data_IF_318572582941
#
_entry.id   IF_318572582941
#
_cell.length_a   1.000
_cell.length_b   1.000
_cell.length_c   1.000
_cell.angle_alpha   90.00
_cell.angle_beta   90.00
_cell.angle_gamma   90.00
#
_symmetry.space_group_name_H-M   'P 1'
#
loop_
_entity.id
_entity.type
_entity.pdbx_description
1 polymer ?
#
# COMPACT_ATOMS: atom_id res chain seq x y z
N UNK A 1 35.27 -8.40 -61.77
CA UNK A 1 34.95 -7.12 -61.65
C UNK A 1 35.88 -6.02 -61.82
N UNK A 2 35.53 -5.09 -62.77
CA UNK A 2 36.46 -4.45 -63.29
C UNK A 2 37.10 -2.97 -61.95
N UNK A 3 38.13 -2.82 -62.32
CA UNK A 3 39.12 -1.69 -60.85
C UNK A 3 37.93 -0.92 -60.50
N UNK A 4 37.60 -0.20 -62.55
CA UNK A 4 36.57 1.02 -61.89
C UNK A 4 35.42 0.70 -61.34
N UNK A 5 34.90 -0.61 -60.93
CA UNK A 5 33.90 -0.81 -59.56
C UNK A 5 34.44 -0.53 -58.52
N UNK A 6 35.72 -1.37 -58.04
CA UNK A 6 35.85 -1.30 -57.06
C UNK A 6 36.33 0.33 -56.65
N UNK A 7 36.89 0.98 -57.20
CA UNK A 7 37.06 2.66 -57.03
C UNK A 7 36.09 3.32 -56.70
N UNK A 8 34.58 3.30 -57.62
CA UNK A 8 33.32 3.67 -57.50
C UNK A 8 32.95 3.20 -56.17
N UNK A 9 33.04 2.13 -55.51
CA UNK A 9 32.38 1.64 -53.90
C UNK A 9 33.14 2.46 -52.84
N UNK A 10 34.95 2.38 -53.21
CA UNK A 10 35.76 3.01 -52.56
C UNK A 10 35.61 4.62 -52.13
N UNK A 11 34.84 5.36 -53.14
CA UNK A 11 34.67 6.68 -53.43
C UNK A 11 33.65 6.84 -52.79
N UNK A 12 32.55 6.04 -53.10
CA UNK A 12 31.27 6.12 -52.43
C UNK A 12 31.11 6.03 -50.39
N UNK A 13 31.62 4.97 -50.49
CA UNK A 13 32.01 4.95 -49.10
C UNK A 13 32.72 6.02 -48.09
N UNK A 14 33.76 6.31 -48.81
CA UNK A 14 34.44 7.68 -48.54
C UNK A 14 33.54 8.90 -48.71
N UNK A 15 32.31 9.11 -49.65
CA UNK A 15 31.69 10.17 -49.78
C UNK A 15 30.77 10.21 -48.78
N UNK A 16 30.01 8.60 -48.41
CA UNK A 16 29.20 8.08 -46.91
C UNK A 16 29.54 8.50 -46.07
N UNK A 17 31.32 8.49 -46.01
CA UNK A 17 31.89 8.57 -44.12
C UNK A 17 31.99 9.99 -44.51
N UNK A 18 31.82 10.66 -45.16
CA UNK A 18 32.28 12.81 -44.47
C UNK A 18 30.88 13.00 -44.93
N UNK A 19 29.71 12.69 -45.09
CA UNK A 19 28.46 13.28 -44.66
C UNK A 19 27.94 13.12 -43.71
N UNK A 20 28.67 11.65 -42.97
CA UNK A 20 28.17 11.66 -41.81
C UNK A 20 29.08 12.42 -40.61
N UNK A 21 30.34 13.29 -40.85
CA UNK A 21 30.78 14.14 -40.10
C UNK A 21 30.52 15.40 -39.77
N UNK A 22 29.16 15.64 -40.36
CA UNK A 22 28.46 16.84 -40.27
C UNK A 22 27.52 17.30 -39.62
N UNK A 23 27.06 16.33 -38.88
CA UNK A 23 26.06 16.05 -37.63
C UNK A 23 27.19 17.45 -36.22
N UNK A 24 27.47 18.31 -36.55
CA UNK A 24 27.52 18.98 -35.17
C UNK A 24 26.62 18.77 -33.42
N UNK A 25 27.25 17.94 -33.37
CA UNK A 25 26.64 17.75 -31.79
C UNK A 25 26.50 19.07 -31.07
N UNK A 26 25.65 19.93 -31.37
CA UNK A 26 25.66 21.30 -30.55
C UNK A 26 25.96 20.83 -28.56
N UNK A 27 26.77 21.38 -28.82
CA UNK A 27 27.64 21.52 -27.26
C UNK A 27 26.59 22.26 -26.50
N UNK A 28 24.77 22.22 -26.91
CA UNK A 28 23.79 23.12 -26.37
C UNK A 28 23.62 22.23 -24.74
N UNK A 29 23.68 22.94 -23.86
CA UNK A 29 23.18 22.92 -22.55
C UNK A 29 21.65 22.62 -23.07
N UNK A 30 21.41 21.46 -22.08
CA UNK A 30 19.70 21.18 -21.99
C UNK A 30 18.91 21.01 -20.62
N UNK A 31 17.65 21.16 -20.42
CA UNK A 31 17.11 21.38 -19.24
C UNK A 31 16.78 19.55 -19.47
N UNK A 32 17.39 19.80 -18.00
CA UNK A 32 16.81 17.94 -17.51
C UNK A 32 15.10 18.75 -16.75
N UNK A 33 14.49 17.06 -16.98
CA UNK A 33 13.33 17.53 -16.42
C UNK A 33 13.37 16.13 -15.52
N UNK A 34 12.30 16.08 -13.98
CA UNK A 34 12.46 15.00 -13.48
C UNK A 34 10.27 15.57 -12.77
N UNK A 35 9.65 14.62 -13.18
CA UNK A 35 8.58 14.37 -11.91
C UNK A 35 8.04 14.15 -10.81
N UNK A 36 7.99 14.58 -10.43
CA UNK A 36 7.55 14.30 -8.96
C UNK A 36 5.77 14.19 -8.73
N UNK A 37 5.16 13.17 -8.87
CA UNK A 37 4.11 12.46 -8.95
C UNK A 37 3.62 11.90 -7.83
N UNK A 38 2.72 12.04 -6.64
CA UNK A 38 1.57 11.76 -5.46
C UNK A 38 2.77 12.26 -4.29
N UNK A 39 2.78 11.54 -3.43
CA UNK A 39 3.26 11.65 -1.82
C UNK A 39 4.81 11.93 -1.67
N UNK A 40 5.00 12.94 -1.13
CA UNK A 40 6.69 13.47 -0.80
C UNK A 40 7.19 12.46 0.20
N UNK A 41 8.00 11.76 -0.06
CA UNK A 41 8.92 10.76 1.06
C UNK A 41 10.62 10.42 0.14
N UNK A 42 10.72 9.13 0.90
CA UNK A 42 11.91 8.78 0.61
C UNK A 42 12.47 8.78 -0.92
N UNK A 43 11.26 8.47 -1.50
CA UNK A 43 11.69 8.15 -3.07
C UNK A 43 11.97 9.34 -3.83
N UNK A 44 11.12 10.26 -3.64
CA UNK A 44 10.90 11.50 -4.22
C UNK A 44 11.81 12.16 -3.81
N UNK A 45 12.55 12.03 -2.70
CA UNK A 45 13.65 12.91 -2.18
C UNK A 45 14.66 12.56 -2.81
N UNK A 46 15.20 10.92 -2.92
CA UNK A 46 16.18 10.20 -4.06
C UNK A 46 16.02 10.91 -4.92
N UNK A 47 14.93 10.67 -5.98
CA UNK A 47 14.94 10.81 -7.35
C UNK A 47 15.13 12.25 -7.50
N UNK A 48 15.02 13.99 -6.51
CA UNK A 48 15.41 15.08 -6.63
C UNK A 48 16.52 15.15 -6.51
N UNK A 49 17.26 14.45 -5.74
CA UNK A 49 19.08 13.90 -5.17
C UNK A 49 19.31 13.71 -6.65
N UNK A 50 19.59 12.67 -6.91
CA UNK A 50 20.15 12.47 -8.44
C UNK A 50 20.03 13.00 -9.81
N UNK A 51 18.71 13.64 -9.18
CA UNK A 51 18.68 14.14 -10.77
C UNK A 51 19.36 15.45 -10.47
N UNK A 52 19.48 16.48 -9.28
CA UNK A 52 20.44 17.52 -9.01
C UNK A 52 21.78 16.67 -9.10
N UNK A 53 22.05 15.84 -8.95
CA UNK A 53 23.56 15.29 -8.81
C UNK A 53 23.95 15.43 -10.54
N UNK A 54 22.80 14.49 -11.43
CA UNK A 54 22.88 14.44 -12.59
C UNK A 54 23.15 15.57 -13.22
N UNK A 55 22.49 16.50 -13.15
CA UNK A 55 22.33 17.74 -13.39
C UNK A 55 23.69 18.51 -13.59
N UNK A 56 24.14 18.80 -12.14
CA UNK A 56 25.96 18.86 -12.04
C UNK A 56 26.39 18.56 -13.02
N UNK A 57 26.69 17.03 -13.09
CA UNK A 57 27.49 16.48 -13.76
C UNK A 57 27.81 16.63 -15.45
N UNK A 58 25.97 17.11 -15.79
CA UNK A 58 25.83 16.88 -17.41
C UNK A 58 26.35 18.86 -17.54
N UNK A 59 26.28 19.40 -16.58
CA UNK A 59 26.20 20.88 -17.06
C UNK A 59 25.12 21.13 -17.37
N UNK A 60 24.22 20.91 -17.11
CA UNK A 60 22.20 21.13 -17.47
C UNK A 60 22.34 22.85 -17.40
N UNK A 61 21.78 23.33 -17.62
CA UNK A 61 21.26 24.62 -18.22
C UNK A 61 20.11 25.30 -16.65
N UNK A 62 19.57 24.04 -16.65
CA UNK A 62 18.32 24.04 -15.82
C UNK A 62 17.51 22.82 -15.22
N UNK A 63 17.52 22.50 -14.05
CA UNK A 63 16.48 20.89 -13.40
C UNK A 63 14.87 21.58 -13.89
N UNK A 64 13.63 20.60 -14.29
CA UNK A 64 12.59 20.89 -14.22
C UNK A 64 12.17 19.99 -12.96
N UNK A 65 11.27 20.52 -12.09
CA UNK A 65 10.91 19.74 -11.03
C UNK A 65 9.46 20.34 -10.98
N UNK A 66 8.98 19.07 -11.87
CA UNK A 66 7.54 18.81 -11.93
C UNK A 66 6.82 18.21 -10.82
N UNK A 67 6.20 19.11 -10.13
CA UNK A 67 5.23 18.83 -9.11
C UNK A 67 3.29 18.34 -9.96
N UNK A 68 2.59 17.11 -9.13
CA UNK A 68 1.87 17.09 -8.40
C UNK A 68 1.79 16.04 -7.18
N UNK A 69 1.41 16.84 -6.74
CA UNK A 69 1.19 16.57 -4.95
C UNK A 69 0.76 16.39 -3.99
N UNK A 70 -0.06 15.69 -3.51
CA UNK A 70 -1.13 16.20 -2.13
C UNK A 70 -0.27 16.44 -0.87
N UNK A 71 1.54 16.57 -1.08
CA UNK A 71 1.85 16.83 0.39
C UNK A 71 2.31 15.50 0.78
N UNK A 72 3.47 15.37 1.83
CA UNK A 72 4.00 14.03 2.54
C UNK A 72 5.10 14.11 3.56
N UNK A 73 5.50 13.72 3.59
CA UNK A 73 6.37 13.81 5.07
C UNK A 73 7.41 15.05 5.33
N UNK A 74 7.27 15.53 6.63
CA UNK A 74 7.85 17.39 7.02
C UNK A 74 9.64 17.01 6.61
N UNK A 75 10.07 15.66 6.66
CA UNK A 75 11.73 15.24 7.03
C UNK A 75 12.01 15.28 5.75
N UNK A 76 10.84 14.46 4.54
CA UNK A 76 11.34 14.35 3.23
C UNK A 76 11.29 15.83 2.27
N UNK A 77 10.12 16.77 2.66
CA UNK A 77 10.07 17.73 2.76
C UNK A 77 10.59 18.96 2.75
N UNK A 78 11.41 18.92 4.29
CA UNK A 78 13.03 19.62 4.53
C UNK A 78 14.34 19.45 3.99
N UNK A 79 14.38 18.04 3.43
CA UNK A 79 15.35 17.38 2.44
C UNK A 79 15.05 18.11 1.50
N UNK A 80 14.48 17.83 0.64
CA UNK A 80 14.43 18.12 -0.44
C UNK A 80 14.84 20.13 -0.84
N UNK A 81 13.75 20.87 0.07
CA UNK A 81 14.25 21.96 0.16
C UNK A 81 15.81 22.61 0.62
N UNK A 82 16.14 21.78 1.42
CA UNK A 82 17.94 21.53 1.67
C UNK A 82 18.22 21.60 0.32
N UNK A 83 18.41 20.55 -0.40
CA UNK A 83 18.82 20.08 -1.48
C UNK A 83 18.52 21.42 -2.70
N UNK A 84 17.40 21.62 -3.13
CA UNK A 84 17.13 22.93 -3.93
C UNK A 84 18.04 24.37 -3.34
N UNK A 85 17.72 24.50 -1.85
CA UNK A 85 18.52 25.09 -1.83
C UNK A 85 20.43 25.20 -1.99
N UNK A 86 20.93 24.16 -1.95
CA UNK A 86 22.24 23.59 -2.14
C UNK A 86 22.66 23.48 -3.69
N UNK A 87 21.73 23.46 -4.32
CA UNK A 87 21.80 23.16 -6.23
C UNK A 87 22.41 23.75 -6.74
N UNK A 88 23.71 23.48 -7.29
CA UNK A 88 24.56 24.15 -7.77
C UNK A 88 24.11 24.43 -9.48
N UNK A 89 22.79 23.95 -9.77
CA UNK A 89 22.53 23.95 -11.14
C UNK A 89 20.55 24.99 -10.75
N UNK A 90 20.23 25.91 -11.12
CA UNK A 90 18.78 26.62 -11.04
C UNK A 90 18.11 25.56 -11.50
N UNK A 91 16.71 25.45 -10.29
CA UNK A 91 15.67 24.98 -10.56
C UNK A 91 14.49 25.39 -10.56
N UNK A 92 13.40 24.97 -11.83
CA UNK A 92 12.44 25.62 -11.95
C UNK A 92 11.36 24.77 -11.13
N UNK A 93 10.65 25.09 -10.55
CA UNK A 93 9.31 24.08 -9.76
C UNK A 93 8.23 24.81 -10.59
N UNK A 94 7.53 23.36 -11.40
CA UNK A 94 6.40 23.81 -12.17
C UNK A 94 5.70 22.66 -11.79
N UNK A 95 3.74 23.37 -11.32
CA UNK A 95 2.77 22.44 -10.61
C UNK A 95 2.83 22.52 -12.35
N UNK A 96 2.07 21.26 -12.89
CA UNK A 96 1.53 20.67 -14.04
C UNK A 96 1.47 18.92 -13.64
N UNK A 97 0.68 18.39 -14.57
CA UNK A 97 -0.14 19.02 -15.59
C UNK A 97 -1.28 19.62 -15.17
N UNK A 98 -2.02 20.51 -16.45
CA UNK A 98 -3.53 20.58 -15.58
C UNK A 98 -4.60 19.86 -15.32
N UNK A 99 -4.89 20.54 -13.58
CA UNK A 99 -5.49 19.54 -12.95
C UNK A 99 -4.54 19.29 -11.72
N UNK A 100 -3.12 19.12 -12.17
CA UNK A 100 -2.77 18.45 -10.83
C UNK A 100 -2.36 19.85 -9.58
N UNK A 101 -1.46 19.58 -8.77
CA UNK A 101 -1.71 20.63 -7.53
C UNK A 101 -0.47 20.53 -6.69
N UNK A 102 -0.10 21.51 -6.35
CA UNK A 102 1.25 21.69 -4.93
C UNK A 102 0.38 21.98 -3.62
N UNK A 103 0.24 20.50 -2.95
CA UNK A 103 -0.64 20.81 -1.75
C UNK A 103 0.05 20.57 -0.17
N UNK A 104 0.16 21.03 0.47
CA UNK A 104 0.39 20.97 1.73
C UNK A 104 2.24 20.96 1.38
N UNK A 105 3.14 20.06 1.65
CA UNK A 105 5.12 19.48 1.32
C UNK A 105 4.82 20.42 0.12
N UNK A 106 4.10 20.17 -0.88
CA UNK A 106 4.57 20.79 -2.30
C UNK A 106 4.61 22.35 -2.75
N UNK A 107 3.82 23.25 -1.65
CA UNK A 107 3.74 24.66 -1.17
C UNK A 107 5.63 24.64 -0.71
N UNK A 108 5.53 24.57 0.14
CA UNK A 108 7.22 24.63 0.63
C UNK A 108 8.60 24.04 -0.53
N UNK A 109 8.35 23.43 -1.68
CA UNK A 109 9.08 22.62 -2.32
C UNK A 109 8.74 23.63 -3.28
N UNK A 110 7.60 24.47 -3.84
CA UNK A 110 7.83 25.58 -5.11
C UNK A 110 8.31 26.96 -4.14
N UNK A 111 8.09 26.95 -3.17
CA UNK A 111 8.94 28.31 -2.55
C UNK A 111 10.41 28.63 -2.72
N UNK A 112 10.95 26.88 -2.37
CA UNK A 112 12.29 27.19 -2.16
C UNK A 112 12.90 27.44 -3.23
N UNK A 113 12.27 26.69 -4.41
CA UNK A 113 12.82 26.81 -6.44
C UNK A 113 13.17 28.03 -6.65
N UNK A 114 13.90 28.11 -7.90
CA UNK A 114 14.92 29.63 -8.24
C UNK A 114 13.22 30.36 -8.96
N UNK A 115 12.79 29.23 -9.94
CA UNK A 115 11.66 30.11 -10.35
C UNK A 115 10.47 29.27 -10.29
N UNK A 116 9.60 29.39 -9.56
CA UNK A 116 8.02 28.68 -9.30
C UNK A 116 6.94 29.32 -10.52
N UNK A 117 6.62 28.26 -11.29
CA UNK A 117 5.58 28.13 -12.49
C UNK A 117 4.47 27.19 -12.04
N UNK A 118 3.26 27.72 -12.96
CA UNK A 118 2.09 26.51 -12.69
C UNK A 118 1.34 26.64 -14.15
N UNK A 119 0.99 25.31 -14.49
CA UNK A 119 0.21 24.99 -15.62
C UNK A 119 -1.39 25.74 -14.88
N UNK A 120 -1.93 26.31 -16.12
CA UNK A 120 -3.27 26.66 -16.09
C UNK A 120 -4.23 25.20 -15.31
N UNK A 121 -5.53 25.98 -14.90
CA UNK A 121 -5.85 24.71 -14.09
C UNK A 121 -5.27 24.10 -12.57
N UNK A 122 -4.64 24.45 -12.66
CA UNK A 122 -3.35 23.53 -10.85
C UNK A 122 -3.90 24.70 -10.05
N UNK A 123 -3.60 24.08 -9.22
CA UNK A 123 -3.59 24.81 -7.73
C UNK A 123 -2.68 24.54 -6.57
N UNK A 124 -2.13 25.53 -5.59
CA UNK A 124 -1.33 25.05 -4.71
C UNK A 124 -1.87 25.66 -2.95
N UNK A 125 -1.24 25.33 -2.27
CA UNK A 125 -1.62 25.99 -0.76
C UNK A 125 -2.02 24.59 0.33
N UNK A 126 -2.89 24.85 0.96
CA UNK A 126 -3.41 24.10 2.26
C UNK A 126 -1.76 23.29 3.02
N UNK A 127 -1.48 24.59 3.51
CA UNK A 127 0.00 24.18 3.97
C UNK A 127 -0.17 23.93 5.11
N UNK A 128 -0.83 23.65 6.16
CA UNK A 128 -1.04 23.65 7.51
C UNK A 128 -0.53 22.18 7.97
N UNK A 129 0.32 22.11 9.11
CA UNK A 129 1.36 20.95 9.52
C UNK A 129 0.39 19.67 9.91
N UNK A 130 0.04 18.85 9.72
CA UNK A 130 -1.25 18.40 10.80
C UNK A 130 -0.58 16.72 11.68
N UNK A 131 -1.08 16.81 13.01
CA UNK A 131 -0.07 15.46 13.35
C UNK A 131 -0.50 14.07 12.85
N UNK A 132 0.36 13.42 12.25
CA UNK A 132 0.11 12.07 11.69
C UNK A 132 0.10 11.04 12.62
N UNK A 133 -0.76 10.74 13.67
CA UNK A 133 -0.24 10.11 14.69
C UNK A 133 -1.55 10.26 15.52
N UNK A 134 -2.04 11.25 15.86
CA UNK A 134 -2.96 11.58 17.90
C UNK A 134 -4.12 10.39 17.76
N UNK A 135 -4.49 9.92 18.61
CA UNK A 135 -5.60 8.70 19.34
C UNK A 135 -7.05 9.81 18.99
N UNK A 136 -7.55 9.59 18.03
CA UNK A 136 -9.13 9.59 18.32
C UNK A 136 -9.46 9.57 19.71
N UNK A 137 -9.81 11.26 20.29
CA UNK A 137 -10.78 11.59 21.44
C UNK A 137 -11.92 10.31 21.28
N UNK A 138 -11.90 9.41 21.68
CA UNK A 138 -13.01 8.29 21.95
C UNK A 138 -14.29 8.93 23.01
N UNK A 139 -15.69 8.97 22.01
CA UNK A 139 -16.41 9.95 22.36
C UNK A 139 -16.96 9.88 23.59
N UNK A 140 -16.87 10.29 24.86
CA UNK A 140 -17.15 9.76 26.38
C UNK A 140 -16.10 9.57 27.24
N UNK A 141 -14.70 9.64 26.70
CA UNK A 141 -13.31 10.17 27.44
C UNK A 141 -13.01 11.29 28.13
N UNK A 142 -13.66 11.59 29.49
CA UNK A 142 -13.03 12.90 30.30
C UNK A 142 -11.80 13.28 29.70
N UNK A 143 -11.69 14.49 29.20
CA UNK A 143 -10.64 15.13 29.03
C UNK A 143 -9.45 15.12 30.56
N UNK A 144 -8.71 14.25 30.61
CA UNK A 144 -7.70 13.94 31.92
C UNK A 144 -6.83 15.69 31.78
N UNK A 145 -7.20 15.88 32.45
CA UNK A 145 -6.94 17.79 32.98
C UNK A 145 -5.91 18.22 33.57
N UNK A 146 -5.43 17.06 33.70
CA UNK A 146 -3.63 17.09 34.56
C UNK A 146 -2.25 17.16 34.28
N UNK A 147 -2.26 17.95 32.36
CA UNK A 147 -0.96 18.24 32.38
C UNK A 147 -1.29 19.62 31.47
N UNK A 148 -1.24 20.39 32.18
CA UNK A 148 -1.58 22.26 32.55
C UNK A 148 0.12 22.79 32.40
N UNK A 149 0.63 22.98 31.23
CA UNK A 149 2.10 24.05 30.84
C UNK A 149 1.44 25.44 32.14
N UNK A 150 2.79 26.13 32.55
CA UNK A 150 2.25 27.50 32.79
C UNK A 150 1.75 28.33 32.23
N UNK A 151 0.78 28.18 31.16
CA UNK A 151 0.28 29.06 30.54
C UNK A 151 -1.46 28.57 30.39
N UNK A 152 -1.93 27.37 31.07
CA UNK A 152 -3.37 27.24 31.01
C UNK A 152 -3.73 26.31 29.94
N UNK A 153 -2.89 25.90 28.48
CA UNK A 153 -3.60 25.38 27.45
C UNK A 153 -3.07 23.73 27.68
N UNK A 154 -3.81 23.17 27.14
CA UNK A 154 -3.75 21.40 26.80
C UNK A 154 -2.01 21.49 26.20
N UNK A 155 -1.57 20.36 26.62
CA UNK A 155 -0.18 20.52 26.06
C UNK A 155 -0.17 19.94 24.42
N UNK A 156 -0.87 19.31 23.97
CA UNK A 156 -1.75 19.15 22.35
C UNK A 156 -1.76 20.40 21.83
N UNK A 157 -2.38 21.04 22.18
CA UNK A 157 -2.66 22.25 21.40
C UNK A 157 -1.39 23.43 21.17
N UNK A 158 0.03 23.50 22.91
CA UNK A 158 1.10 23.79 22.80
C UNK A 158 1.79 23.07 21.55
N UNK A 159 2.04 22.21 21.63
CA UNK A 159 2.89 21.83 20.61
C UNK A 159 2.51 21.90 18.72
N UNK A 160 1.03 21.80 18.72
CA UNK A 160 0.49 22.25 16.77
C UNK A 160 0.89 23.66 16.91
N UNK A 161 0.93 24.72 17.92
CA UNK A 161 1.14 25.76 18.07
C UNK A 161 2.42 26.19 17.84
N UNK A 162 3.83 25.59 18.25
CA UNK A 162 4.81 25.69 17.92
C UNK A 162 5.59 25.13 16.64
N UNK A 163 3.99 23.89 16.54
CA UNK A 163 4.85 23.22 15.15
C UNK A 163 4.62 24.43 13.78
N UNK A 164 3.33 24.94 13.94
CA UNK A 164 2.78 25.61 13.13
C UNK A 164 3.39 26.96 13.06
N UNK A 165 3.94 27.46 14.01
CA UNK A 165 4.85 28.28 13.92
C UNK A 165 6.17 28.59 13.29
N UNK A 166 7.28 27.12 13.29
CA UNK A 166 7.83 27.08 13.16
C UNK A 166 7.63 26.31 11.29
N UNK A 167 6.63 26.13 10.92
CA UNK A 167 6.21 25.44 9.67
C UNK A 167 5.81 27.21 8.91
N UNK A 168 5.08 28.46 9.38
CA UNK A 168 5.09 29.56 9.22
C UNK A 168 6.47 30.64 8.96
N UNK A 169 6.93 30.24 9.91
CA UNK A 169 8.82 30.69 9.83
C UNK A 169 9.40 30.05 8.39
N UNK A 170 9.65 29.00 8.46
CA UNK A 170 10.15 28.34 7.34
C UNK A 170 9.28 29.33 6.14
N UNK A 171 8.13 28.73 5.68
CA UNK A 171 7.44 29.18 4.35
C UNK A 171 7.82 31.24 4.17
N UNK A 172 8.03 31.61 5.58
CA UNK A 172 8.24 32.99 5.21
C UNK A 172 9.65 32.95 5.06
N UNK A 173 10.35 32.63 5.70
CA UNK A 173 11.92 32.78 4.75
C UNK A 173 12.25 32.15 3.64
N UNK A 174 11.82 31.11 3.33
CA UNK A 174 11.84 30.87 1.69
C UNK A 174 11.23 32.12 0.43
N UNK A 175 9.92 32.47 1.67
CA UNK A 175 9.58 33.81 0.76
C UNK A 175 10.47 35.00 0.31
N UNK A 176 10.76 35.32 1.66
CA UNK A 176 11.65 36.38 2.09
C UNK A 176 12.85 36.17 0.95
N UNK A 177 13.74 35.04 0.94
CA UNK A 177 15.03 34.45 -0.14
C UNK A 177 14.53 34.76 -1.50
N UNK A 178 13.20 34.41 -1.78
CA UNK A 178 13.09 34.28 -3.44
C UNK A 178 11.88 35.59 -4.00
N UNK A 179 11.87 36.29 -3.03
CA UNK A 179 10.83 37.86 -3.35
C UNK A 179 9.42 37.17 -3.41
N UNK A 180 8.93 36.21 -2.83
CA UNK A 180 7.40 35.67 -3.15
C UNK A 180 6.67 36.51 -2.20
N UNK A 181 5.67 36.26 -1.84
CA UNK A 181 4.84 36.24 -1.12
C UNK A 181 4.30 35.88 0.20
N UNK A 182 4.93 36.40 1.51
CA UNK A 182 5.18 35.32 2.85
C UNK A 182 4.50 35.72 3.52
N UNK A 183 3.61 36.63 3.20
CA UNK A 183 1.94 36.66 3.80
C UNK A 183 0.94 35.64 3.46
N UNK A 184 1.09 35.90 2.12
CA UNK A 184 -0.02 34.69 1.49
C UNK A 184 0.44 33.29 2.06
N UNK A 185 2.04 33.10 2.16
CA UNK A 185 2.18 31.85 2.46
C UNK A 185 2.30 30.84 4.28
N UNK A 186 1.91 33.09 4.96
CA UNK A 186 1.45 32.36 6.49
C UNK A 186 0.30 32.08 6.15
N UNK A 187 -0.78 32.31 5.63
CA UNK A 187 -2.56 32.19 5.71
C UNK A 187 -2.41 30.87 4.97
N UNK A 188 -1.63 30.32 3.66
CA UNK A 188 -1.53 28.91 3.57
C UNK A 188 -1.33 27.78 4.62
N UNK A 189 -0.49 28.33 5.75
CA UNK A 189 -0.26 27.24 6.55
C UNK A 189 -1.58 27.49 7.93
N UNK A 190 -1.74 29.11 8.15
CA UNK A 190 -2.36 29.30 9.41
C UNK A 190 -3.98 28.44 8.98
N UNK A 191 -4.49 29.38 8.29
CA UNK A 191 -5.49 28.79 7.38
C UNK A 191 -5.82 28.20 6.57
N UNK A 192 -5.14 27.40 5.83
CA UNK A 192 -4.97 26.40 5.00
C UNK A 192 -5.81 26.79 3.19
N UNK A 193 -4.90 28.17 3.35
CA UNK A 193 -5.52 28.83 2.25
C UNK A 193 -5.04 28.06 0.87
N UNK A 194 -5.92 27.94 -0.33
CA UNK A 194 -5.38 27.78 -1.67
C UNK A 194 -5.94 28.79 -2.71
N UNK A 195 -4.99 28.73 -3.66
CA UNK A 195 -4.80 29.51 -4.64
C UNK A 195 -4.86 28.73 -6.26
N UNK A 196 -5.47 29.25 -6.94
CA UNK A 196 -5.31 28.70 -8.53
C UNK A 196 -4.19 29.81 -9.07
N UNK A 197 -3.82 28.58 -9.90
CA UNK A 197 -2.20 29.25 -10.80
C UNK A 197 -3.02 31.07 -11.07
N UNK A 198 -3.63 31.81 -11.79
CA UNK A 198 -3.74 32.91 -12.09
C UNK A 198 -3.83 33.76 -11.06
N UNK A 199 -3.86 33.53 -9.79
CA UNK A 199 -4.52 34.08 -8.47
C UNK A 199 -3.30 34.19 -7.68
N UNK A 200 -2.68 32.86 -7.74
CA UNK A 200 -0.96 32.75 -6.99
C UNK A 200 0.26 33.87 -8.21
N UNK A 201 -0.54 33.73 -9.50
CA UNK A 201 0.37 35.20 -10.19
C UNK A 201 0.08 36.23 -9.81
N UNK A 202 -1.17 36.74 -9.43
CA UNK A 202 -1.56 37.96 -9.09
C UNK A 202 -0.86 38.56 -7.60
N UNK A 203 -1.19 37.38 -6.60
CA UNK A 203 -0.52 37.30 -5.38
C UNK A 203 1.02 37.01 -5.04
N UNK A 204 1.95 37.51 -6.30
CA UNK A 204 3.37 37.47 -6.61
C UNK A 204 3.86 36.18 -5.47
N UNK A 205 3.16 34.65 -5.69
CA UNK A 205 3.55 33.69 -4.88
C UNK A 205 4.07 32.58 -5.92
N UNK A 206 3.85 32.79 -7.19
CA UNK A 206 4.95 32.43 -8.29
C UNK A 206 5.12 33.41 -9.53
N UNK A 207 6.05 33.04 -10.25
CA UNK A 207 6.45 33.89 -11.67
C UNK A 207 6.04 34.23 -12.08
N UNK A 208 4.58 32.87 -13.09
CA UNK A 208 4.36 32.76 -13.98
C UNK A 208 3.51 31.69 -14.42
N UNK A 209 2.14 32.01 -14.99
CA UNK A 209 1.99 30.54 -15.36
C UNK A 209 2.05 30.11 -16.98
N UNK A 210 2.76 28.71 -17.27
CA UNK A 210 2.64 28.36 -18.60
C UNK A 210 1.80 27.04 -19.04
N UNK A 211 1.33 26.61 -19.80
CA UNK A 211 1.00 25.59 -20.66
C UNK A 211 1.48 24.54 -20.80
N UNK A 212 2.90 24.49 -21.27
CA UNK A 212 4.00 23.58 -21.39
C UNK A 212 5.22 23.56 -21.24
N UNK A 213 6.22 22.61 -20.66
CA UNK A 213 7.51 22.92 -20.99
C UNK A 213 8.08 23.78 -21.64
N UNK A 214 7.87 23.89 -23.28
CA UNK A 214 8.33 24.77 -24.36
C UNK A 214 7.97 26.49 -23.60
N UNK A 215 6.72 26.66 -23.38
CA UNK A 215 6.42 27.97 -22.94
C UNK A 215 7.04 28.29 -21.54
N UNK A 216 6.98 27.41 -20.70
CA UNK A 216 8.20 27.52 -18.98
C UNK A 216 9.41 27.94 -19.82
N UNK A 217 9.89 27.38 -20.61
CA UNK A 217 11.23 27.78 -20.83
C UNK A 217 11.62 29.07 -21.49
N UNK A 218 10.38 29.38 -21.90
CA UNK A 218 10.59 30.54 -23.04
C UNK A 218 10.46 31.67 -22.43
N UNK A 219 9.74 31.68 -20.75
CA UNK A 219 9.03 33.05 -20.37
C UNK A 219 9.93 32.74 -18.76
N UNK A 220 10.96 31.73 -18.87
CA UNK A 220 12.24 31.46 -17.61
C UNK A 220 13.26 32.46 -18.75
N UNK A 221 13.19 32.32 -19.90
CA UNK A 221 14.34 32.68 -20.21
C UNK A 221 14.70 34.45 -20.38
N UNK A 222 16.28 35.25 -19.69
CA UNK A 222 16.45 36.46 -19.60
C UNK A 222 16.15 36.57 -18.25
N UNK A 223 15.51 35.75 -17.10
CA UNK A 223 15.22 36.17 -15.75
C UNK A 223 16.59 35.35 -15.23
N UNK A 224 17.11 36.58 -14.13
CA UNK A 224 18.18 36.39 -13.03
C UNK A 224 17.71 35.79 -12.29
N UNK A 225 18.49 34.61 -11.73
CA UNK A 225 18.58 33.57 -10.22
C UNK A 225 19.50 33.54 -8.96
N UNK A 226 19.26 33.56 -8.56
CA UNK A 226 20.69 33.35 -7.20
C UNK A 226 20.69 31.99 -7.22
N UNK A 227 21.84 31.38 -7.59
CA UNK A 227 22.39 30.19 -7.81
C UNK A 227 23.54 29.89 -6.51
N UNK A 228 23.42 29.26 -5.63
CA UNK A 228 24.49 28.99 -4.41
C UNK A 228 25.69 30.38 -4.31
N UNK A 229 24.38 31.32 -4.17
CA UNK A 229 24.96 32.77 -4.03
C UNK A 229 25.65 33.63 -5.13
N UNK A 230 25.45 33.09 -6.08
CA UNK A 230 26.14 33.63 -7.30
C UNK A 230 24.70 34.05 -8.32
N UNK A 231 24.28 35.56 -8.64
CA UNK A 231 23.38 35.72 -9.67
C UNK A 231 23.84 35.04 -11.10
N UNK A 232 22.77 34.70 -11.61
CA UNK A 232 22.98 33.67 -13.31
C UNK A 232 21.90 34.42 -13.75
N UNK A 233 21.97 34.68 -15.22
CA UNK A 233 20.78 34.65 -16.46
C UNK A 233 20.92 33.60 -16.56
N UNK A 234 19.23 32.96 -16.70
CA UNK A 234 18.82 31.87 -17.58
C UNK A 234 19.02 31.95 -18.95
N UNK A 235 19.21 30.85 -19.51
CA UNK A 235 19.54 31.08 -20.84
C UNK A 235 18.74 29.55 -21.25
N UNK A 236 17.10 29.61 -21.05
CA UNK A 236 16.65 28.67 -21.58
C UNK A 236 15.66 28.63 -22.62
N UNK A 237 15.58 29.55 -23.90
CA UNK A 237 14.98 29.21 -24.88
C UNK A 237 15.56 28.53 -25.60
N UNK A 238 14.71 27.49 -26.34
CA UNK A 238 14.45 26.43 -27.31
C UNK A 238 15.76 25.33 -26.96
N UNK A 239 16.05 25.44 -25.43
CA UNK A 239 16.60 24.21 -24.94
C UNK A 239 15.86 22.90 -24.89
N UNK A 240 15.90 21.49 -25.65
CA UNK A 240 15.80 20.54 -25.51
C UNK A 240 16.05 20.00 -24.04
N UNK A 241 14.32 19.63 -23.77
CA UNK A 241 13.95 19.24 -22.43
C UNK A 241 14.14 17.25 -22.54
N UNK A 242 14.99 16.59 -21.82
CA UNK A 242 15.36 15.48 -21.31
C UNK A 242 15.26 15.41 -20.07
N UNK A 243 13.81 14.54 -20.15
CA UNK A 243 13.36 13.59 -19.00
C UNK A 243 13.75 12.79 -18.17
N UNK A 244 14.50 12.92 -17.25
CA UNK A 244 15.16 11.81 -16.42
C UNK A 244 13.96 10.60 -15.81
N UNK A 245 14.11 9.72 -16.67
CA UNK A 245 12.98 8.49 -15.40
C UNK A 245 13.73 7.79 -14.28
N UNK A 246 12.85 7.60 -13.38
CA UNK A 246 13.37 7.15 -11.97
C UNK A 246 13.75 5.93 -12.42
N UNK A 247 15.08 5.55 -11.68
CA UNK A 247 15.84 4.29 -11.38
C UNK A 247 14.90 3.11 -10.80
N UNK A 248 15.40 1.74 -11.05
CA UNK A 248 14.81 0.99 -10.72
C UNK A 248 14.85 0.71 -8.46
N UNK A 249 15.27 1.34 -8.29
CA UNK A 249 15.39 1.37 -7.15
C UNK A 249 14.41 2.15 -6.62
N UNK A 250 14.50 3.46 -7.15
CA UNK A 250 13.31 4.28 -7.00
C UNK A 250 11.72 4.03 -7.27
N UNK A 251 11.59 3.27 -8.45
CA UNK A 251 10.49 2.87 -8.84
C UNK A 251 9.76 1.73 -7.55
N UNK A 252 11.37 0.86 -7.08
CA UNK A 252 10.82 -0.39 -5.83
C UNK A 252 10.53 0.80 -4.73
N UNK A 253 11.21 2.09 -4.13
CA UNK A 253 11.00 2.49 -3.27
C UNK A 253 9.98 3.21 -3.09
N UNK A 254 9.22 3.76 -3.88
CA UNK A 254 8.10 4.26 -4.55
C UNK A 254 7.20 3.52 -4.28
N UNK A 255 7.03 1.79 -4.97
CA UNK A 255 5.85 1.10 -5.11
C UNK A 255 5.97 0.74 -3.09
N UNK A 256 6.96 0.33 -2.34
CA UNK A 256 7.08 0.16 -1.07
C UNK A 256 6.37 0.99 0.01
N UNK A 257 6.71 2.22 -0.49
CA UNK A 257 5.75 3.13 0.11
C UNK A 257 4.24 3.81 -0.41
N UNK A 258 4.01 3.02 -0.92
CA UNK A 258 2.37 3.60 -1.30
C UNK A 258 1.44 2.17 -0.26
N UNK A 259 0.73 3.00 0.29
CA UNK A 259 -0.59 2.18 1.49
C UNK A 259 -0.75 1.28 0.86
N UNK A 260 -1.62 1.25 -0.12
CA UNK A 260 -2.36 -0.07 -0.87
C UNK A 260 -1.13 -1.39 -1.39
N UNK A 261 -0.45 -0.86 -1.37
CA UNK A 261 0.80 -2.08 -1.59
C UNK A 261 1.15 -2.28 -0.42
N UNK A 262 1.64 -1.49 0.67
CA UNK A 262 1.39 -2.07 2.15
C UNK A 262 0.72 -3.40 2.67
N UNK A 263 -0.30 -3.02 2.35
CA UNK A 263 -1.50 -3.88 2.95
C UNK A 263 -1.15 -5.12 2.18
N UNK A 264 -1.25 -4.82 0.33
CA UNK A 264 -1.45 -5.74 -0.41
C UNK A 264 0.02 -7.23 0.20
N UNK A 265 0.96 -6.58 0.58
CA UNK A 265 2.34 -6.94 1.04
C UNK A 265 1.95 -7.75 2.52
N UNK A 266 1.10 -7.43 2.89
CA UNK A 266 1.08 -7.50 4.50
C UNK A 266 -0.03 -8.99 4.35
N UNK A 267 -1.33 -8.44 3.57
CA UNK A 267 -2.03 -9.63 2.96
C UNK A 267 -1.36 -10.63 2.60
N UNK A 268 -0.67 -10.79 1.80
CA UNK A 268 0.27 -11.77 1.04
C UNK A 268 1.33 -12.73 2.33
N UNK A 269 1.52 -11.58 2.66
CA UNK A 269 2.81 -12.24 4.13
C UNK A 269 1.98 -12.84 5.12
N UNK A 270 0.87 -12.43 5.81
CA UNK A 270 -0.19 -13.52 6.46
C UNK A 270 -0.30 -14.42 5.40
N UNK A 271 -1.15 -14.86 4.44
CA UNK A 271 -1.00 -15.96 4.07
C UNK A 271 -0.10 -16.90 3.46
N UNK A 272 1.08 -16.26 3.25
CA UNK A 272 2.25 -17.34 2.96
C UNK A 272 2.93 -17.99 4.35
N UNK A 273 2.71 -17.66 5.24
CA UNK A 273 3.28 -17.76 6.53
C UNK A 273 1.98 -19.15 6.86
N UNK A 274 0.67 -18.88 6.77
CA UNK A 274 0.00 -19.67 7.02
C UNK A 274 -0.26 -20.89 5.94
N UNK A 275 0.12 -20.79 4.60
CA UNK A 275 0.57 -21.61 3.95
C UNK A 275 1.37 -23.04 4.21
N UNK A 276 2.59 -22.28 4.56
CA UNK A 276 3.92 -23.23 5.14
C UNK A 276 3.42 -23.85 6.46
N UNK A 277 2.40 -23.22 7.22
CA UNK A 277 1.72 -24.27 8.44
C UNK A 277 1.01 -25.29 8.47
N UNK A 278 0.22 -25.11 6.76
CA UNK A 278 -1.17 -25.83 6.60
C UNK A 278 -0.26 -27.14 5.40
N UNK A 279 0.90 -26.83 4.62
CA UNK A 279 1.59 -27.74 3.79
C UNK A 279 3.08 -27.82 4.39
N UNK A 280 3.05 -28.71 5.54
CA UNK A 280 4.64 -29.17 5.99
C UNK A 280 5.45 -29.63 4.90
N UNK A 281 6.41 -28.83 4.34
CA UNK A 281 7.65 -29.45 3.66
C UNK A 281 7.21 -28.22 2.61
N UNK A 282 6.86 -27.02 2.43
CA UNK A 282 6.40 -26.19 1.79
C UNK A 282 7.44 -24.81 2.13
N UNK A 283 8.93 -24.66 2.21
CA UNK A 283 9.73 -23.88 2.46
C UNK A 283 9.07 -22.36 1.84
N UNK A 284 9.14 -21.93 0.42
CA UNK A 284 8.68 -20.74 -0.67
C UNK A 284 8.05 -20.05 0.25
N UNK A 285 6.46 -20.67 0.47
CA UNK A 285 5.52 -19.65 1.30
C UNK A 285 5.84 -18.48 2.23
N UNK A 286 6.12 -19.65 3.47
CA UNK A 286 6.61 -18.95 4.79
C UNK A 286 8.13 -18.09 4.42
N UNK A 287 8.78 -18.54 3.88
CA UNK A 287 10.07 -16.88 3.19
C UNK A 287 9.49 -16.01 2.52
N UNK A 288 9.07 -16.26 1.39
CA UNK A 288 7.97 -15.07 0.88
C UNK A 288 6.97 -14.64 1.37
N UNK A 289 6.17 -14.83 2.51
CA UNK A 289 5.31 -14.64 3.32
C UNK A 289 5.98 -13.80 4.17
N UNK A 290 6.98 -14.19 4.68
CA UNK A 290 7.54 -13.21 5.85
C UNK A 290 8.56 -12.18 5.45
N UNK A 291 9.29 -11.99 4.18
CA UNK A 291 9.30 -10.86 3.50
C UNK A 291 8.40 -9.88 3.22
N UNK A 292 7.59 -10.34 2.38
CA UNK A 292 6.47 -9.59 2.15
C UNK A 292 5.89 -8.97 3.88
N UNK A 293 5.51 -9.64 4.62
CA UNK A 293 5.34 -9.25 6.38
C UNK A 293 6.19 -8.29 6.11
N UNK A 294 6.79 -8.32 6.53
CA UNK A 294 8.12 -7.45 6.87
C UNK A 294 8.41 -5.76 5.92
N UNK A 295 8.40 -6.41 4.78
CA UNK A 295 8.16 -5.01 3.76
C UNK A 295 6.74 -4.32 3.98
N UNK A 296 5.91 -4.93 4.17
CA UNK A 296 4.61 -4.44 4.63
C UNK A 296 4.36 -3.29 6.04
N UNK A 297 5.00 -4.19 6.67
CA UNK A 297 5.60 -3.66 8.42
C UNK A 297 6.10 -2.27 8.09
N UNK A 298 7.17 -2.12 7.16
CA UNK A 298 8.24 -0.97 7.31
C UNK A 298 7.21 -0.33 6.49
N UNK A 299 6.70 -0.21 5.19
CA UNK A 299 6.18 0.60 4.61
C UNK A 299 4.67 1.20 5.52
N UNK A 300 4.18 0.82 6.35
CA UNK A 300 2.88 1.54 7.14
C UNK A 300 3.76 1.67 8.35
N UNK A 301 4.95 1.71 8.62
CA UNK A 301 5.99 2.39 9.56
C UNK A 301 6.01 4.08 9.49
N UNK A 302 6.32 4.17 7.94
CA UNK A 302 6.40 5.28 7.04
C UNK A 302 4.88 6.06 7.12
N UNK A 303 3.79 5.11 7.13
CA UNK A 303 2.46 6.27 7.08
C UNK A 303 1.60 6.32 8.57
N UNK A 304 1.30 7.18 8.50
CA UNK A 304 0.40 7.99 9.68
C UNK A 304 -0.88 6.63 10.05
N UNK A 305 -0.38 5.67 10.10
CA UNK A 305 -1.63 4.21 10.56
C UNK A 305 -2.31 4.45 12.32
N UNK A 306 -3.13 4.29 12.55
CA UNK A 306 -3.60 4.06 13.61
C UNK A 306 -3.33 2.44 13.74
N UNK A 307 -2.47 2.52 15.15
CA UNK A 307 -1.92 1.05 15.51
C UNK A 307 -2.88 0.04 16.45
N UNK A 308 -4.71 1.12 16.37
CA UNK A 308 -5.45 -0.14 17.05
C UNK A 308 -6.42 -0.48 15.76
N UNK A 309 -6.27 0.41 14.55
CA UNK A 309 -7.11 -0.28 12.93
C UNK A 309 -5.93 -1.44 13.03
N UNK A 310 -4.85 -1.31 12.84
CA UNK A 310 -3.84 -2.31 12.51
C UNK A 310 -3.94 -3.52 13.04
N UNK A 311 -3.81 -3.36 14.65
CA UNK A 311 -4.31 -4.51 15.51
C UNK A 311 -5.56 -5.06 15.25
N UNK A 312 -6.67 -4.72 15.07
CA UNK A 312 -7.53 -4.78 14.99
C UNK A 312 -7.58 -5.72 13.57
N UNK A 313 -7.35 -5.14 12.50
CA UNK A 313 -6.48 -5.77 11.44
C UNK A 313 -6.26 -6.92 11.46
N UNK A 314 -5.25 -6.98 11.74
CA UNK A 314 -4.26 -8.17 12.40
C UNK A 314 -5.02 -9.59 12.90
N UNK A 315 -5.60 -9.20 14.26
CA UNK A 315 -6.69 -9.79 14.82
C UNK A 315 -7.81 -10.35 13.99
N UNK A 316 -8.59 -10.08 13.45
CA UNK A 316 -9.17 -10.31 12.47
C UNK A 316 -8.58 -11.14 11.23
N UNK A 317 -7.58 -11.07 10.63
CA UNK A 317 -7.34 -11.59 9.97
C UNK A 317 -6.80 -12.79 10.74
N UNK A 318 -6.63 -13.21 12.44
CA UNK A 318 -5.87 -14.19 13.32
C UNK A 318 -7.07 -14.97 13.35
N UNK A 319 -8.37 -14.39 13.77
CA UNK A 319 -9.58 -15.16 13.96
C UNK A 319 -10.32 -15.86 12.84
N UNK A 320 -9.96 -14.99 11.47
CA UNK A 320 -9.72 -16.42 9.97
C UNK A 320 -9.19 -17.30 10.00
N UNK A 321 -7.99 -17.11 10.32
CA UNK A 321 -6.97 -18.21 9.91
C UNK A 321 -7.66 -19.00 11.31
N UNK A 322 -7.70 -19.24 12.49
CA UNK A 322 -8.05 -20.17 13.63
C UNK A 322 -9.91 -20.38 13.38
N UNK A 323 -10.62 -19.97 12.68
CA UNK A 323 -11.85 -20.20 11.82
C UNK A 323 -11.83 -21.33 10.67
N UNK A 324 -10.56 -20.87 10.02
CA UNK A 324 -10.11 -22.41 8.71
C UNK A 324 -9.61 -23.74 9.18
N UNK A 325 -9.29 -23.63 10.44
CA UNK A 325 -9.16 -24.68 11.16
C UNK A 325 -9.80 -25.27 12.24
N UNK A 326 -10.47 -24.53 12.87
CA UNK A 326 -11.69 -25.17 13.73
C UNK A 326 -12.97 -24.15 13.56
N UNK A 327 -14.05 -24.30 12.34
CA UNK A 327 -15.03 -24.14 11.69
C UNK A 327 -15.96 -23.80 13.09
N UNK A 328 -16.60 -22.59 13.42
CA UNK A 328 -17.07 -22.00 14.38
C UNK A 328 -18.38 -21.14 14.05
N UNK A 329 -17.99 -20.78 13.14
CA UNK A 329 -18.85 -19.35 12.07
C UNK A 329 -18.46 -18.24 13.05
N UNK A 330 -18.31 -18.27 14.62
CA UNK A 330 -18.42 -17.02 14.93
C UNK A 330 -17.47 -15.91 15.10
N UNK A 331 -15.90 -17.33 15.09
CA UNK A 331 -14.45 -16.28 15.01
C UNK A 331 -14.72 -15.98 13.70
N UNK A 332 -15.07 -16.68 12.59
CA UNK A 332 -15.31 -16.29 10.84
C UNK A 332 -16.02 -15.11 11.01
N UNK A 333 -17.24 -14.76 11.26
CA UNK A 333 -17.55 -13.48 11.01
C UNK A 333 -17.31 -12.29 11.76
N UNK A 334 -16.63 -12.32 13.27
CA UNK A 334 -15.98 -11.82 13.85
C UNK A 334 -14.87 -11.52 13.69
N UNK A 335 -14.19 -12.17 13.14
CA UNK A 335 -12.98 -11.95 12.23
C UNK A 335 -12.99 -11.16 10.55
N UNK A 336 -14.18 -11.13 9.77
CA UNK A 336 -14.27 -10.15 9.04
C UNK A 336 -15.01 -8.68 9.24
N UNK A 337 -15.63 -8.83 10.62
CA UNK A 337 -15.94 -7.58 11.47
C UNK A 337 -14.91 -7.26 11.57
N UNK A 338 -14.08 -7.37 12.70
CA UNK A 338 -12.50 -6.72 12.89
C UNK A 338 -11.48 -6.50 11.73
N UNK A 339 -11.50 -7.09 10.62
CA UNK A 339 -10.50 -7.05 9.87
C UNK A 339 -11.08 -5.75 8.59
N UNK A 340 -12.31 -5.33 8.55
CA UNK A 340 -13.19 -4.52 8.38
C UNK A 340 -13.33 -2.83 8.79
N UNK A 341 -13.48 -3.05 10.44
CA UNK A 341 -13.52 -1.89 11.00
C UNK A 341 -11.90 -1.50 11.41
N UNK A 342 -10.95 -2.35 11.42
CA UNK A 342 -9.42 -2.54 11.42
C UNK A 342 -9.27 -1.22 10.09
N UNK A 343 -9.48 -1.93 8.82
CA UNK A 343 -9.36 -0.95 7.78
C UNK A 343 -9.55 -0.02 7.69
N UNK A 344 -11.42 0.01 8.17
CA UNK A 344 -11.59 1.80 7.95
C UNK A 344 -10.68 2.31 9.41
N UNK A 345 -10.50 1.79 10.27
CA UNK A 345 -9.21 2.44 11.37
C UNK A 345 -8.30 2.88 10.99
N UNK A 346 -7.81 1.82 9.97
CA UNK A 346 -6.09 2.18 9.87
C UNK A 346 -5.95 3.53 9.40
N UNK A 347 -6.89 4.31 8.87
CA UNK A 347 -6.12 6.13 8.46
C UNK A 347 -6.79 6.46 9.39
N UNK A 348 -5.94 7.52 9.68
CA UNK A 348 -6.39 8.67 10.74
C UNK A 348 -6.56 10.11 9.78
N UNK A 349 -6.15 10.10 8.41
CA UNK A 349 -6.98 11.59 7.51
C UNK A 349 -7.28 11.22 6.69
N UNK A 350 -8.20 11.81 6.41
CA UNK A 350 -8.67 12.36 4.99
C UNK A 350 -8.12 13.25 4.34
N UNK A 351 -7.69 12.77 3.38
CA UNK A 351 -6.31 13.46 2.38
C UNK A 351 -6.36 12.62 0.50
N UNK A 352 -6.50 13.06 -0.14
CA UNK A 352 -6.68 12.66 -1.68
C UNK A 352 -5.11 12.10 -1.72
N UNK A 353 -4.94 11.05 -1.88
CA UNK A 353 -3.78 10.60 -2.07
C UNK A 353 -3.40 9.73 -0.85
N UNK A 354 -3.98 9.59 0.47
CA UNK A 354 -3.60 8.96 1.80
C UNK A 354 -5.18 7.66 1.65
N UNK A 355 -5.98 7.97 0.62
CA UNK A 355 -7.52 7.00 0.75
C UNK A 355 -6.89 5.45 0.57
N UNK A 356 -7.40 4.59 1.36
CA UNK A 356 -7.46 3.04 1.03
C UNK A 356 -8.46 2.81 0.00
N UNK A 357 -7.71 2.35 -1.29
CA UNK A 357 -8.87 2.10 -2.24
C UNK A 357 -9.84 0.97 -1.69
N UNK A 358 -11.30 1.06 -2.23
CA UNK A 358 -12.52 0.40 -1.71
C UNK A 358 -12.36 -0.93 -2.83
N UNK A 359 -11.46 -0.88 -3.97
CA UNK A 359 -10.71 -1.66 -5.10
C UNK A 359 -9.94 -2.70 -4.15
N UNK A 360 -9.84 -2.64 -3.31
CA UNK A 360 -8.72 -3.18 -2.47
C UNK A 360 -9.47 -4.00 -1.00
N UNK A 361 -10.02 -3.47 -0.58
CA UNK A 361 -10.87 -3.51 0.66
C UNK A 361 -12.06 -4.64 0.57
N UNK A 362 -12.71 -4.05 -0.34
CA UNK A 362 -13.65 -5.16 -1.48
C UNK A 362 -13.40 -6.27 -1.79
N UNK A 363 -12.27 -6.79 -2.33
CA UNK A 363 -11.87 -8.41 -2.91
C UNK A 363 -11.28 -8.73 -1.74
N UNK A 364 -10.80 -8.04 -0.79
CA UNK A 364 -9.85 -8.75 0.41
C UNK A 364 -11.23 -8.94 0.98
N UNK A 365 -12.20 -8.54 1.44
CA UNK A 365 -13.27 -8.99 2.24
C UNK A 365 -14.24 -9.91 1.68
N UNK A 366 -14.22 -10.00 0.31
CA UNK A 366 -15.65 -10.56 -0.76
C UNK A 366 -14.46 -12.47 -0.61
N UNK A 367 -13.20 -12.49 -0.57
CA UNK A 367 -12.29 -13.23 -0.90
C UNK A 367 -12.30 -13.74 0.68
N UNK A 368 -12.40 -13.01 1.41
CA UNK A 368 -12.16 -13.69 3.14
C UNK A 368 -13.60 -14.35 3.34
N UNK A 369 -14.49 -13.60 3.16
CA UNK A 369 -16.11 -14.16 3.65
C UNK A 369 -16.37 -15.23 2.46
N UNK A 370 -15.94 -15.29 1.34
CA UNK A 370 -16.43 -16.61 0.53
C UNK A 370 -15.93 -18.02 1.33
N UNK A 371 -14.28 -17.61 1.73
CA UNK A 371 -13.61 -18.46 2.37
C UNK A 371 -14.74 -18.86 3.78
N UNK A 372 -14.76 -18.29 4.36
CA UNK A 372 -15.78 -18.53 5.78
C UNK A 372 -16.69 -19.56 5.35
N UNK A 373 -17.56 -19.03 4.61
CA UNK A 373 -18.45 -19.59 3.82
C UNK A 373 -18.83 -21.18 3.57
N UNK A 374 -17.66 -21.13 2.58
CA UNK A 374 -17.16 -22.41 2.00
C UNK A 374 -16.89 -23.37 3.10
N UNK A 375 -16.11 -22.78 4.10
CA UNK A 375 -15.37 -24.14 5.20
C UNK A 375 -16.83 -24.48 5.81
N UNK A 376 -17.64 -23.54 6.55
CA UNK A 376 -19.05 -23.09 7.01
C UNK A 376 -19.60 -24.66 6.66
N UNK A 377 -20.09 -23.73 5.46
CA UNK A 377 -21.64 -24.58 4.31
C UNK A 377 -20.23 -26.30 4.55
N UNK A 378 -19.50 -26.75 4.17
CA UNK A 378 -18.27 -27.94 4.19
C UNK A 378 -18.80 -28.56 5.39
N UNK A 379 -18.19 -27.68 6.50
CA UNK A 379 -18.56 -28.41 7.69
C UNK A 379 -19.83 -28.69 8.50
N UNK A 380 -20.91 -27.73 8.06
CA UNK A 380 -22.17 -28.06 8.49
C UNK A 380 -22.78 -29.10 7.44
N UNK A 381 -22.42 -29.24 6.21
CA UNK A 381 -22.73 -30.56 5.19
C UNK A 381 -22.24 -31.86 6.31
N UNK A 382 -20.61 -31.78 6.62
CA UNK A 382 -20.09 -32.97 7.19
C UNK A 382 -20.53 -33.02 8.33
N UNK A 383 -21.22 -32.46 9.57
CA UNK A 383 -21.70 -32.54 10.99
C UNK A 383 -23.59 -33.37 10.36
N UNK A 384 -23.67 -33.30 9.15
CA UNK A 384 -25.17 -33.71 8.63
C UNK A 384 -24.91 -35.28 8.22
N UNK A 385 -23.67 -35.72 8.14
CA UNK A 385 -23.49 -36.94 7.53
C UNK A 385 -23.73 -37.99 8.58
N UNK A 386 -23.91 -39.13 8.60
CA UNK A 386 -24.09 -39.71 9.85
C UNK A 386 -22.20 -40.50 10.38
N UNK A 387 -22.02 -41.15 11.33
CA UNK A 387 -20.72 -41.05 11.74
C UNK A 387 -19.96 -42.35 10.62
N UNK A 388 -19.21 -42.15 10.31
CA UNK A 388 -18.77 -43.26 9.40
C UNK A 388 -17.47 -43.97 9.44
N UNK A 389 -17.06 -44.07 11.26
CA UNK A 389 -15.91 -44.64 11.94
C UNK A 389 -16.32 -44.89 13.26
N UNK A 390 -16.28 -45.98 13.85
CA UNK A 390 -16.10 -46.59 15.54
C UNK A 390 -16.89 -46.95 15.55
N UNK A 391 -17.71 -46.71 17.14
CA UNK A 391 -18.65 -47.72 17.80
C UNK A 391 -20.00 -47.00 17.28
N UNK A 392 -20.05 -45.87 16.77
CA UNK A 392 -21.40 -45.08 16.43
C UNK A 392 -21.68 -45.38 15.14
N UNK A 393 -20.74 -45.91 13.95
CA UNK A 393 -21.01 -46.62 13.04
C UNK A 393 -21.40 -47.69 12.83
N UNK A 394 -21.30 -48.54 13.85
CA UNK A 394 -22.16 -49.75 13.97
C UNK A 394 -23.43 -50.10 14.25
N UNK A 395 -23.81 -49.12 14.94
CA UNK A 395 -24.74 -49.33 15.31
C UNK A 395 -26.26 -48.91 13.97
N UNK A 396 -27.16 -49.97 14.60
CA UNK A 396 -28.07 -50.21 12.88
C UNK A 396 -27.33 -51.06 11.86
N UNK A 397 -25.73 -51.54 11.51
CA UNK A 397 -25.53 -52.56 10.68
C UNK A 397 -26.03 -53.97 11.20
N UNK A 398 -26.81 -54.59 10.10
CA UNK A 398 -26.80 -55.87 9.82
C UNK A 398 -26.12 -56.73 10.27
N UNK A 399 -25.52 -57.39 11.02
CA UNK A 399 -24.52 -58.66 11.06
C UNK A 399 -24.70 -59.74 11.21
N UNK A 400 -23.75 -60.60 11.48
CA UNK A 400 -24.29 -62.46 10.85
C UNK A 400 -23.39 -63.03 12.21
N UNK A 401 -24.44 -63.86 13.16
CA UNK A 401 -23.85 -64.81 14.27
C UNK A 401 -23.06 -65.51 13.61
N UNK A 402 -21.91 -65.77 14.25
CA UNK A 402 -20.70 -66.59 13.88
C UNK A 402 -20.73 -67.84 15.10
N UNK A 403 -21.24 -67.29 16.22
CA UNK A 403 -21.18 -68.57 17.50
C UNK A 403 -22.03 -67.62 18.54
N UNK A 404 -22.58 -68.62 19.25
CA UNK A 404 -23.83 -67.65 20.47
C UNK A 404 -23.70 -69.28 21.42
N UNK A 405 -23.27 -68.61 23.03
CA UNK A 405 -23.47 -69.63 24.07
C UNK A 405 -23.77 -68.69 25.15
N UNK A 406 -24.89 -69.08 25.98
CA UNK A 406 -25.16 -68.45 26.87
C UNK A 406 -25.31 -66.90 27.11
N UNK A 407 -25.81 -66.34 25.97
CA UNK A 407 -26.31 -64.97 26.06
C UNK A 407 -25.52 -64.11 25.13
N UNK A 408 -24.15 -64.96 24.94
CA UNK A 408 -23.05 -63.81 24.76
C UNK A 408 -22.91 -64.54 23.00
N UNK A 409 -21.85 -63.83 22.59
CA UNK A 409 -21.45 -65.07 21.15
C UNK A 409 -20.26 -63.74 20.13
N UNK A 410 -19.78 -64.17 18.85
CA UNK A 410 -19.18 -63.32 18.19
C UNK A 410 -20.16 -63.57 16.91
N UNK A 411 -19.71 -61.95 16.52
CA UNK A 411 -20.77 -61.82 15.45
C UNK A 411 -19.92 -60.98 14.50
N UNK A 412 -20.13 -61.17 12.41
CA UNK A 412 -19.19 -60.43 11.45
C UNK A 412 -20.09 -59.74 11.55
N UNK A 413 -19.25 -58.15 11.73
CA UNK A 413 -19.27 -56.94 11.23
C UNK A 413 -18.12 -56.42 10.55
N UNK A 414 -18.32 -56.11 9.30
CA UNK A 414 -18.00 -55.05 8.57
C UNK A 414 -16.25 -55.87 8.06
N UNK A 415 -16.56 -57.09 8.32
CA UNK A 415 -15.56 -58.27 8.00
C UNK A 415 -14.61 -58.41 9.04
N UNK A 416 -14.68 -57.57 10.23
CA UNK A 416 -14.46 -58.47 11.14
C UNK A 416 -14.79 -59.16 12.25
N UNK A 417 -14.58 -60.13 13.58
CA UNK A 417 -14.92 -60.71 14.46
C UNK A 417 -15.17 -60.13 15.57
N UNK A 418 -16.26 -59.69 15.87
CA UNK A 418 -17.16 -59.03 17.28
C UNK A 418 -17.47 -59.82 18.15
N UNK A 419 -16.96 -58.93 19.27
CA UNK A 419 -18.12 -59.56 20.79
C UNK A 419 -19.32 -59.11 20.76
N UNK A 420 -20.14 -59.99 20.92
CA UNK A 420 -21.72 -59.51 20.55
C UNK A 420 -22.36 -60.19 21.99
N UNK A 421 -23.31 -59.38 22.74
CA UNK A 421 -24.20 -60.53 23.75
C UNK A 421 -26.19 -59.51 23.53
N UNK A 422 -26.60 -60.48 23.45
CA UNK A 422 -28.40 -60.49 23.50
C UNK A 422 -29.02 -60.62 24.69
N UNK A 423 -30.28 -59.91 24.36
CA UNK A 423 -31.15 -60.78 25.66
C UNK A 423 -31.96 -61.89 25.13
N UNK A 424 -31.66 -62.51 24.08
CA UNK A 424 -32.42 -63.46 23.91
C UNK A 424 -31.82 -64.44 22.81
N UNK A 425 -32.41 -65.40 23.53
CA UNK A 425 -31.25 -66.88 22.71
C UNK A 425 -31.23 -66.71 21.22
N UNK A 426 -30.24 -66.53 20.38
CA UNK A 426 -29.61 -66.86 19.29
C UNK A 426 -29.28 -68.05 18.20
N UNK A 427 -28.94 -68.11 17.46
CA UNK A 427 -28.25 -69.28 16.99
C UNK A 427 -27.16 -68.69 15.75
N UNK A 428 -26.09 -69.01 15.19
CA UNK A 428 -25.44 -69.43 14.41
C UNK A 428 -25.84 -69.01 13.15
N UNK A 429 -25.82 -68.27 12.46
CA UNK A 429 -26.58 -67.62 11.09
C UNK A 429 -27.62 -66.89 10.70
N UNK A 430 -27.70 -66.45 12.26
CA UNK A 430 -29.38 -65.67 12.42
C UNK A 430 -28.24 -64.47 12.10
N UNK A 431 -29.44 -63.35 11.10
CA UNK A 431 -28.79 -61.65 10.64
C UNK A 431 -29.52 -60.96 12.15
N UNK A 432 -28.93 -60.41 12.73
CA UNK A 432 -29.25 -59.45 14.06
C UNK A 432 -28.17 -57.76 13.55
N UNK A 433 -29.57 -57.20 13.90
CA UNK A 433 -28.85 -55.74 14.09
C UNK A 433 -28.05 -55.40 15.36
N UNK A 434 -27.17 -54.45 15.29
CA UNK A 434 -26.29 -53.99 16.38
C UNK A 434 -27.43 -52.45 17.20
N UNK A 435 -27.81 -52.70 18.29
CA UNK A 435 -28.57 -51.32 18.81
C UNK A 435 -27.15 -50.38 19.17
N UNK A 436 -26.06 -51.19 20.01
CA UNK A 436 -25.53 -50.52 21.24
C UNK A 436 -23.63 -50.88 21.08
N UNK A 437 -22.85 -50.39 21.24
CA UNK A 437 -21.57 -50.59 21.70
C UNK A 437 -20.90 -50.17 22.60
N UNK A 438 -21.08 -50.87 23.66
CA UNK A 438 -20.48 -50.81 24.82
C UNK A 438 -18.93 -51.49 25.10
N UNK A 439 -17.79 -50.62 25.85
CA UNK A 439 -16.48 -51.45 25.97
C UNK A 439 -16.10 -52.62 25.35
N UNK A 440 -15.87 -52.49 23.46
CA UNK A 440 -15.69 -53.15 22.56
C UNK A 440 -17.05 -54.31 22.44
N UNK A 441 -18.13 -54.55 23.00
CA UNK A 441 -18.83 -55.26 22.99
C UNK A 441 -20.38 -54.89 22.22
N UNK A 442 -20.67 -55.51 21.23
CA UNK A 442 -21.91 -55.44 20.62
C UNK A 442 -23.16 -55.60 21.18
N UNK A 443 -24.15 -54.75 21.45
CA UNK A 443 -25.16 -55.03 22.01
C UNK A 443 -26.39 -55.38 20.67
N UNK A 444 -27.04 -56.78 20.17
CA UNK A 444 -27.67 -57.09 19.19
C UNK A 444 -28.92 -57.55 19.69
N UNK A 445 -29.98 -57.00 19.14
CA UNK A 445 -31.25 -58.02 18.55
C UNK A 445 -31.88 -58.46 17.31
N UNK A 446 -32.98 -59.36 17.50
CA UNK A 446 -33.09 -60.20 16.11
C UNK A 446 -33.68 -58.10 15.51
N UNK A 447 -33.65 -58.49 14.00
CA UNK A 447 -34.67 -57.13 13.32
C UNK A 447 -35.96 -57.81 13.17
N UNK A 448 -36.75 -57.23 14.08
CA UNK A 448 -38.15 -57.44 13.36
C UNK A 448 -38.17 -57.44 11.97
N UNK A 449 -39.07 -58.10 11.03
CA UNK A 449 -39.42 -58.08 9.91
C UNK A 449 -40.64 -57.00 9.57
N UNK A 450 -40.29 -56.24 9.95
CA UNK A 450 -41.59 -54.80 10.41
C UNK A 450 -41.70 -53.49 9.97
N UNK A 451 -40.42 -52.93 9.21
CA UNK A 451 -40.58 -52.05 9.16
C UNK A 451 -39.83 -51.70 7.54
N UNK A 452 -40.43 -51.93 6.42
CA UNK A 452 -39.82 -51.33 4.65
C UNK A 452 -40.44 -50.04 5.25
N UNK A 453 -39.47 -49.08 5.79
CA UNK A 453 -39.47 -47.66 5.67
C UNK A 453 -38.34 -47.08 4.13
N UNK A 454 -39.40 -46.76 3.16
CA UNK A 454 -38.84 -46.34 2.39
C UNK A 454 -37.38 -44.76 2.50
N UNK A 455 -36.81 -45.31 2.06
CA UNK A 455 -35.34 -43.55 2.19
C UNK A 455 -35.33 -43.27 0.88
N UNK A 456 -35.49 -42.24 0.67
CA UNK A 456 -35.42 -41.33 -0.67
C UNK A 456 -34.54 -40.34 -0.01
#
# INVERSE_FOLDING_TARGET
>A
MSIARVAFFAAALLGAAAVSAFSSAGSGKVALSIAVDGAIGPASTRQLEEALDTAARRDAAVLILQLDTPGGLVTSMREMIADILASPVPVIGYVAPSGGHAASAGTYILYATHVAAMAPGTNLGAATPVELGGLPSLPGGEKDKDQKDATGQPAGDAMMAKVTNDAVALIRSLAEMRGRNGDWGEKAVREAASLSANAALQEHVIDFVARDTTELLELADGRTVEVAGRKEVLATKGLPVETLEPGWFIRLLAVITDLNTAVILMLVGVYGIVFEFTSPGAVAPGVIGTICLVLGLYALNLLPINYTGLALMLLGVAFLIVEAFNPTVVLGLGGVAAFLLGSAMLLKVEGPGFAMSWAVIGPAAALTLGLALLTGTYVWAARKNPPRVGGEAMRGLPVEILDWQGGEGHVLALGERWRAKAGEPMQPGDRVEVIDVSDLVLTVRRRDAGNNGAIK
#
